data_IF_638873932188
#
_entry.id   IF_638873932188
#
_cell.length_a   1.000
_cell.length_b   1.000
_cell.length_c   1.000
_cell.angle_alpha   90.00
_cell.angle_beta   90.00
_cell.angle_gamma   90.00
#
_symmetry.space_group_name_H-M   'P 1'
#
loop_
_entity.id
_entity.type
_entity.pdbx_description
1 polymer ?
#
# COMPACT_ATOMS: atom_id res chain seq x y z
N UNK A 1 -14.38 6.78 -11.81
CA UNK A 1 -13.96 7.83 -11.14
C UNK A 1 -13.13 8.45 -12.37
N UNK A 2 -13.13 9.84 -12.15
CA UNK A 2 -12.47 10.74 -13.37
C UNK A 2 -11.31 10.45 -13.12
N UNK A 3 -10.28 10.71 -14.11
CA UNK A 3 -8.92 11.11 -13.35
C UNK A 3 -8.30 12.01 -12.60
N UNK A 4 -8.81 13.25 -12.51
CA UNK A 4 -8.35 14.10 -11.52
C UNK A 4 -8.51 13.51 -10.39
N UNK A 5 -9.64 12.51 -9.90
CA UNK A 5 -10.11 11.94 -8.35
C UNK A 5 -9.31 11.02 -8.25
N UNK A 6 -8.81 10.23 -9.44
CA UNK A 6 -7.81 8.99 -9.22
C UNK A 6 -6.15 9.19 -8.83
N UNK A 7 -5.68 10.66 -9.90
CA UNK A 7 -4.76 11.26 -8.96
C UNK A 7 -4.46 11.25 -7.83
N UNK A 8 -5.82 12.11 -7.49
CA UNK A 8 -5.93 12.40 -6.11
C UNK A 8 -5.55 11.49 -4.94
N UNK A 9 -6.36 9.94 -5.32
CA UNK A 9 -6.29 9.08 -4.41
C UNK A 9 -5.17 8.26 -4.56
N UNK A 10 -4.37 8.50 -5.75
CA UNK A 10 -3.05 7.87 -5.56
C UNK A 10 -2.16 8.26 -4.96
N UNK A 11 -2.28 9.76 -4.59
CA UNK A 11 -1.10 10.51 -3.62
C UNK A 11 -1.61 10.26 -2.68
N UNK A 12 -2.89 10.50 -2.42
CA UNK A 12 -3.48 9.96 -0.72
C UNK A 12 -3.32 8.15 -0.40
N UNK A 13 -2.99 8.01 -0.79
CA UNK A 13 -2.23 6.12 -1.01
C UNK A 13 -1.17 6.44 -0.72
N UNK A 14 0.05 7.21 -1.48
CA UNK A 14 1.49 7.31 -0.76
C UNK A 14 1.40 7.74 0.46
N UNK A 15 0.17 9.00 1.00
CA UNK A 15 1.04 9.41 1.78
C UNK A 15 0.91 8.52 3.40
N UNK A 16 -1.00 7.90 3.26
CA UNK A 16 -0.49 6.45 3.95
C UNK A 16 0.08 5.43 4.23
N UNK A 17 1.02 4.70 3.06
CA UNK A 17 2.03 4.12 3.19
C UNK A 17 3.18 4.71 3.85
N UNK A 18 3.74 6.14 3.77
CA UNK A 18 4.75 7.20 4.47
C UNK A 18 3.99 6.64 5.89
N UNK A 19 3.31 7.17 6.56
CA UNK A 19 2.50 7.26 7.40
C UNK A 19 2.28 5.32 8.05
N UNK A 20 2.13 4.72 7.93
CA UNK A 20 2.13 3.41 8.08
C UNK A 20 4.11 2.84 8.32
N UNK A 21 4.66 3.31 8.00
CA UNK A 21 6.14 3.55 7.83
C UNK A 21 6.72 4.04 9.00
N UNK A 22 6.13 5.16 9.11
CA UNK A 22 6.40 5.79 10.50
C UNK A 22 6.17 4.89 11.77
N UNK A 23 4.97 3.92 11.30
CA UNK A 23 4.66 4.08 13.14
C UNK A 23 5.29 2.41 13.32
N UNK A 24 6.01 2.14 12.29
CA UNK A 24 7.01 1.01 12.67
C UNK A 24 8.62 1.65 12.59
N UNK A 25 8.66 2.91 12.28
CA UNK A 25 9.86 3.18 12.96
C UNK A 25 9.46 3.71 14.12
N UNK A 26 8.61 4.39 14.61
CA UNK A 26 8.40 4.88 15.79
C UNK A 26 8.50 3.69 17.07
N UNK A 27 7.95 2.82 16.56
CA UNK A 27 8.04 1.42 17.42
C UNK A 27 9.72 1.01 17.43
N UNK A 28 10.24 0.98 16.52
CA UNK A 28 11.85 0.58 16.68
C UNK A 28 12.33 1.05 18.00
N UNK A 29 11.82 2.61 18.32
CA UNK A 29 12.60 3.14 19.41
C UNK A 29 12.54 3.11 20.86
N UNK A 30 11.21 2.05 20.93
CA UNK A 30 10.77 2.39 22.48
C UNK A 30 10.04 0.97 22.84
N UNK A 31 9.89 0.42 21.99
CA UNK A 31 9.41 -1.41 22.08
C UNK A 31 10.40 -2.15 21.77
N UNK A 32 9.49 -3.21 22.49
CA UNK A 32 9.95 -4.78 22.19
C UNK A 32 9.72 -5.54 21.11
N UNK A 33 10.87 -6.11 21.00
CA UNK A 33 11.05 -7.25 19.73
C UNK A 33 9.37 -7.59 19.61
N UNK A 34 8.60 -8.43 19.93
CA UNK A 34 7.65 -9.00 19.81
C UNK A 34 6.60 -7.96 19.75
N UNK A 35 7.11 -6.71 19.87
CA UNK A 35 5.68 -5.68 19.72
C UNK A 35 5.80 -5.21 18.71
N UNK A 36 7.06 -4.98 18.07
CA UNK A 36 7.68 -4.30 16.84
C UNK A 36 7.31 -5.82 15.68
N UNK A 37 7.11 -6.62 15.69
CA UNK A 37 6.99 -7.72 14.89
C UNK A 37 5.45 -7.98 14.89
N UNK A 38 4.48 -7.86 15.91
CA UNK A 38 3.20 -7.58 15.74
C UNK A 38 2.94 -6.52 15.08
N UNK A 39 3.22 -5.51 15.17
CA UNK A 39 3.06 -4.29 14.40
C UNK A 39 3.26 -4.52 12.83
N UNK A 40 4.44 -4.76 13.01
CA UNK A 40 4.90 -5.12 11.38
C UNK A 40 4.27 -6.09 10.72
N UNK A 41 3.50 -7.05 11.27
CA UNK A 41 2.53 -7.75 10.88
C UNK A 41 0.99 -7.46 10.52
N UNK A 42 0.88 -6.25 11.53
CA UNK A 42 -0.26 -5.66 10.65
C UNK A 42 -0.37 -4.24 9.96
N UNK A 43 0.53 -3.90 9.64
CA UNK A 43 0.77 -2.93 8.54
C UNK A 43 1.10 -3.74 7.41
N UNK A 44 1.67 -4.62 7.69
CA UNK A 44 2.01 -5.67 6.12
C UNK A 44 0.57 -5.75 5.80
N UNK A 45 -0.26 -6.12 6.58
CA UNK A 45 -1.59 -6.61 6.24
C UNK A 45 -2.41 -5.58 5.81
N UNK A 46 -2.39 -4.07 6.29
CA UNK A 46 -3.11 -3.26 5.77
C UNK A 46 -2.36 -2.84 4.66
N UNK A 47 -1.69 -2.93 4.05
CA UNK A 47 -1.02 -2.65 3.11
C UNK A 47 -1.46 -3.58 2.17
N UNK A 48 -1.62 -4.56 2.29
CA UNK A 48 -1.69 -6.14 1.29
C UNK A 48 -3.51 -5.25 0.74
N UNK A 49 -4.32 -5.37 2.07
CA UNK A 49 -5.31 -4.65 1.77
C UNK A 49 -5.79 -3.71 0.97
N UNK A 50 -4.67 -2.41 1.21
CA UNK A 50 -4.97 -1.44 0.68
C UNK A 50 -4.79 -1.76 -1.25
N UNK A 51 -3.95 -2.64 -1.36
CA UNK A 51 -3.17 -3.05 -2.84
C UNK A 51 -4.30 -3.44 -3.07
N UNK A 52 -4.82 -4.36 -2.95
CA UNK A 52 -6.16 -5.27 -3.57
C UNK A 52 -7.32 -4.52 -3.67
N UNK A 53 -7.24 -3.72 -2.79
CA UNK A 53 -9.25 -3.01 -2.25
C UNK A 53 -9.27 -1.68 -3.31
N UNK A 54 -7.85 -0.88 -3.07
CA UNK A 54 -7.68 0.02 -3.84
C UNK A 54 -6.93 0.42 -5.40
N UNK A 55 -5.41 -0.07 -4.89
CA UNK A 55 -4.40 0.58 -5.96
C UNK A 55 -4.78 -0.25 -6.96
N UNK A 56 -5.10 -1.98 -7.05
CA UNK A 56 -5.15 -2.46 -8.27
C UNK A 56 -6.48 -2.00 -9.17
N UNK A 57 -8.20 -1.98 -8.21
CA UNK A 57 -8.89 -1.36 -9.06
C UNK A 57 -8.69 -0.19 -9.67
N UNK A 58 -7.44 1.00 -9.10
CA UNK A 58 -7.59 2.11 -9.62
C UNK A 58 -6.83 1.86 -10.90
N UNK A 59 -5.18 0.96 -10.17
CA UNK A 59 -4.87 0.68 -11.82
C UNK A 59 -4.83 0.14 -13.09
N UNK A 60 -6.30 -0.37 -12.92
CA UNK A 60 -6.53 -1.39 -14.05
C UNK A 60 -7.40 -0.38 -14.74
N UNK A 61 -7.83 0.65 -14.09
CA UNK A 61 -8.67 1.99 -14.65
C UNK A 61 -7.77 3.06 -15.44
N UNK A 62 -6.52 3.12 -14.50
CA UNK A 62 -5.88 4.24 -15.01
C UNK A 62 -3.91 3.69 -14.61
N UNK A 63 -3.40 3.07 -16.03
CA UNK A 63 -2.43 1.85 -15.18
C UNK A 63 -1.15 3.14 -15.69
N UNK A 64 -1.35 4.35 -16.10
CA UNK A 64 -0.13 5.38 -16.22
C UNK A 64 -0.11 5.80 -14.34
N UNK A 65 -0.83 5.70 -13.74
CA UNK A 65 -0.63 6.48 -12.54
C UNK A 65 0.48 5.57 -11.44
N UNK A 66 0.48 3.91 -11.80
CA UNK A 66 1.72 3.20 -11.44
C UNK A 66 2.84 3.88 -11.18
N UNK A 67 3.75 4.42 -10.19
CA UNK A 67 4.84 4.56 -9.80
C UNK A 67 5.93 4.04 -11.06
N UNK A 68 6.88 4.23 -11.19
CA UNK A 68 7.71 3.66 -12.07
C UNK A 68 8.70 2.72 -10.68
N UNK A 69 8.43 2.88 -10.01
CA UNK A 69 9.48 1.92 -9.10
C UNK A 69 8.69 0.52 -8.64
N UNK A 70 7.40 0.31 -9.56
CA UNK A 70 6.51 -0.94 -8.99
C UNK A 70 6.56 -1.75 -9.80
N UNK A 71 6.40 -2.63 -9.84
CA UNK A 71 6.29 -3.70 -10.89
C UNK A 71 5.11 -3.41 -11.73
N UNK A 72 5.08 -4.57 -13.15
CA UNK A 72 3.94 -4.31 -13.76
C UNK A 72 2.81 -4.71 -13.03
N UNK A 73 1.50 -3.99 -13.33
CA UNK A 73 -0.13 -4.33 -12.34
C UNK A 73 -0.09 -5.87 -12.31
N UNK A 74 0.24 -6.97 -14.10
CA UNK A 74 0.14 -7.87 -13.65
C UNK A 74 0.98 -9.07 -12.56
N UNK A 75 2.13 -8.31 -12.18
CA UNK A 75 2.83 -8.92 -11.02
C UNK A 75 2.52 -7.99 -10.10
N UNK A 76 1.66 -7.23 -9.81
CA UNK A 76 0.86 -6.74 -8.42
C UNK A 76 -0.55 -7.53 -8.17
N UNK A 77 -1.01 -7.88 -9.56
CA UNK A 77 -2.26 -9.00 -9.15
C UNK A 77 -1.85 -10.29 -8.56
N UNK A 78 -0.49 -10.85 -8.91
CA UNK A 78 0.16 -11.99 -8.84
C UNK A 78 0.73 -12.03 -7.30
N UNK A 79 0.94 -10.95 -6.45
CA UNK A 79 1.30 -10.64 -5.06
C UNK A 79 0.14 -10.59 -4.49
N UNK A 80 -0.85 -10.33 -4.82
CA UNK A 80 -2.22 -10.02 -4.05
C UNK A 80 -2.42 -11.31 -3.45
N UNK A 81 -2.47 -11.61 -2.38
CA UNK A 81 -2.76 -13.18 -1.87
C UNK A 81 -4.08 -13.60 -1.67
N UNK A 82 -5.32 -12.56 -2.34
CA UNK A 82 -6.75 -12.57 -2.51
C UNK A 82 -6.80 -12.22 -4.20
N UNK A 83 -8.28 -12.59 -4.48
CA UNK A 83 -8.30 -12.33 -5.57
C UNK A 83 -9.10 -10.50 -5.52
N UNK A 84 -8.13 -10.24 -6.29
CA UNK A 84 -8.64 -8.65 -6.67
C UNK A 84 -9.13 -8.23 -7.60
#
# INVERSE_FOLDING_TARGET
MDRETAERINVIVKEIYDRLDQMVHVSLASSGQDEVQELKLAVGKLMTDMLSGVQIPLYSQYPDLIPSEYPSLEILKSICPKQC
#
